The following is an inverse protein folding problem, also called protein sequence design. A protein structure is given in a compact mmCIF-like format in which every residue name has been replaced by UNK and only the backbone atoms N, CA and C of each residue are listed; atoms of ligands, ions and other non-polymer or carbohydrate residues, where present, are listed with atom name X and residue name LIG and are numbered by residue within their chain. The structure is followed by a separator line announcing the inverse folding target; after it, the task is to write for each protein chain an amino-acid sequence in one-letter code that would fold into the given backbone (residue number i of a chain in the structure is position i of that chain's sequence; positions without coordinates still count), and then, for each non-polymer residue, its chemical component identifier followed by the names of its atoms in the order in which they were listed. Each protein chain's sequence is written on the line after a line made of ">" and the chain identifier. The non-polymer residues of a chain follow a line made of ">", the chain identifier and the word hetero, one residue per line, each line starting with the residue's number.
data_IF_682229650942
#
_entry.id   IF_682229650942
#
_cell.length_a   1.000
_cell.length_b   1.000
_cell.length_c   1.000
_cell.angle_alpha   90.00
_cell.angle_beta   90.00
_cell.angle_gamma   90.00
#
_symmetry.space_group_name_H-M   'P 1'
#
loop_
_entity.id
_entity.type
_entity.pdbx_description
1 polymer ?
#
# COMPACT_ATOMS: atom_id res chain seq x y z
N UNK A 1 7.80 -0.72 35.89
CA UNK A 1 8.13 -1.23 35.15
C UNK A 1 9.20 -2.47 35.31
N UNK A 2 9.94 -1.71 36.04
CA UNK A 2 11.42 -2.91 36.19
C UNK A 2 10.50 -3.62 37.81
N UNK A 3 10.00 -2.97 37.96
CA UNK A 3 9.22 -3.64 39.68
C UNK A 3 8.41 -4.89 38.90
N UNK A 4 7.75 -5.04 38.15
CA UNK A 4 6.67 -6.07 37.57
C UNK A 4 5.09 -5.78 38.18
N UNK A 5 4.86 -4.43 38.43
CA UNK A 5 4.10 -3.55 38.67
C UNK A 5 2.76 -3.56 37.95
N UNK A 6 1.91 -4.87 37.05
CA UNK A 6 1.18 -4.24 36.30
C UNK A 6 -0.74 -3.80 36.58
N UNK A 7 -0.73 -3.57 38.04
CA UNK A 7 -1.88 -3.20 38.17
C UNK A 7 -1.64 -1.74 38.47
N UNK A 8 -0.40 -1.40 38.65
CA UNK A 8 -0.25 -0.04 38.29
C UNK A 8 -0.81 0.51 37.49
N UNK A 9 -0.20 -0.24 36.69
CA UNK A 9 -0.07 0.53 34.89
C UNK A 9 -1.55 0.25 34.16
N UNK A 10 -2.43 -0.70 34.48
CA UNK A 10 -3.73 -0.98 34.35
C UNK A 10 -4.18 0.44 35.05
N UNK A 11 -4.25 1.09 36.33
CA UNK A 11 -4.51 2.05 36.99
C UNK A 11 -4.31 3.55 35.35
N UNK A 12 -3.26 3.31 34.84
CA UNK A 12 -2.70 4.11 34.44
C UNK A 12 -3.07 5.01 32.97
N UNK A 13 -3.17 3.38 32.14
CA UNK A 13 -3.06 3.25 30.91
C UNK A 13 -5.00 2.36 30.66
N UNK A 14 -4.97 2.88 29.44
CA UNK A 14 -6.30 2.10 29.25
C UNK A 14 -6.39 0.96 28.35
N UNK A 15 -5.18 0.50 28.20
CA UNK A 15 -4.76 -0.60 27.33
C UNK A 15 -3.24 -0.98 28.09
N UNK A 16 -2.96 -2.04 27.79
CA UNK A 16 -1.93 -3.07 28.40
C UNK A 16 -0.95 -3.18 26.91
N UNK A 17 -1.73 -3.21 26.15
CA UNK A 17 -1.18 -3.62 24.39
C UNK A 17 -0.49 -2.24 23.81
N UNK A 18 -1.53 -0.93 24.32
CA UNK A 18 -0.73 0.32 23.71
C UNK A 18 0.45 0.35 24.67
N UNK A 19 0.50 0.14 26.16
CA UNK A 19 1.65 0.28 27.11
C UNK A 19 2.80 -0.81 26.01
N UNK A 20 2.64 -1.96 25.79
CA UNK A 20 3.94 -2.55 25.11
C UNK A 20 3.77 -2.16 23.77
N UNK A 21 3.53 -1.85 22.90
CA UNK A 21 3.66 -0.87 21.65
C UNK A 21 3.98 0.41 21.60
N UNK A 22 4.31 0.91 22.77
CA UNK A 22 5.10 2.58 23.04
C UNK A 22 6.43 1.86 23.40
N UNK A 23 6.65 0.54 24.26
CA UNK A 23 7.60 1.22 25.22
C UNK A 23 8.64 -0.05 24.46
N UNK A 24 8.32 -0.96 23.36
CA UNK A 24 9.21 -1.96 22.84
C UNK A 24 10.00 -1.81 22.08
N UNK A 25 9.98 -0.66 21.04
CA UNK A 25 11.53 0.20 21.11
C UNK A 25 12.70 0.98 21.74
N UNK A 26 11.71 0.70 23.41
CA UNK A 26 12.54 1.19 24.16
C UNK A 26 13.45 -0.11 25.03
N UNK A 27 13.37 -1.13 24.15
CA UNK A 27 14.07 -2.20 24.85
C UNK A 27 15.02 -2.60 23.36
N UNK A 28 14.98 -1.99 22.41
CA UNK A 28 16.20 -1.86 21.24
C UNK A 28 17.44 -1.16 21.68
N UNK A 29 18.10 -0.98 22.14
CA UNK A 29 19.37 -0.35 22.99
C UNK A 29 20.92 -1.16 22.13
N UNK A 30 21.38 -0.11 21.41
CA UNK A 30 22.52 -0.29 21.11
C UNK A 30 23.85 -0.73 22.18
N UNK A 31 24.85 -1.81 21.96
CA UNK A 31 25.91 -1.69 22.74
C UNK A 31 26.69 -0.88 23.28
N UNK A 32 27.40 -0.76 24.28
CA UNK A 32 27.86 0.50 24.82
C UNK A 32 29.25 0.93 23.67
N UNK A 33 29.22 2.61 23.31
CA UNK A 33 29.97 3.25 22.35
C UNK A 33 29.69 3.08 20.93
N UNK A 34 28.23 2.32 21.01
CA UNK A 34 27.58 1.98 19.70
C UNK A 34 26.43 2.79 19.10
N UNK A 35 26.12 3.02 18.19
CA UNK A 35 24.41 3.70 17.69
C UNK A 35 23.94 3.45 16.78
N UNK A 36 22.36 3.15 16.63
CA UNK A 36 21.89 2.88 15.76
C UNK A 36 21.51 3.82 14.64
N UNK A 37 22.04 3.23 12.78
CA UNK A 37 21.44 4.51 12.30
C UNK A 37 19.97 4.04 11.91
N UNK A 38 19.15 4.80 11.83
CA UNK A 38 17.76 4.41 11.44
C UNK A 38 17.77 5.09 10.29
N UNK A 39 17.31 4.53 9.14
CA UNK A 39 16.89 5.21 7.69
C UNK A 39 15.58 4.56 7.39
N UNK A 40 14.25 5.28 6.67
CA UNK A 40 13.58 4.65 6.05
C UNK A 40 13.37 5.73 4.83
N UNK A 41 13.20 4.88 3.97
CA UNK A 41 12.70 5.67 2.06
C UNK A 41 11.29 6.13 2.58
N UNK A 42 11.12 7.65 2.52
CA UNK A 42 10.04 8.13 2.80
C UNK A 42 9.18 8.21 1.41
N UNK A 43 8.08 7.16 2.11
CA UNK A 43 7.01 7.15 0.66
C UNK A 43 7.47 6.08 -0.61
N UNK A 44 8.30 5.00 -0.30
CA UNK A 44 9.10 4.60 -1.53
C UNK A 44 7.54 3.92 -2.13
N UNK A 45 6.77 3.19 -1.62
CA UNK A 45 5.79 2.69 -2.34
C UNK A 45 5.07 3.63 -3.14
N UNK A 46 4.75 5.23 -3.13
CA UNK A 46 4.21 5.90 -3.63
C UNK A 46 5.14 6.74 -4.76
N UNK A 47 6.45 6.49 -4.36
CA UNK A 47 7.47 6.66 -5.30
C UNK A 47 7.64 5.44 -6.71
N UNK A 48 7.33 4.45 -6.49
CA UNK A 48 7.14 3.35 -6.78
C UNK A 48 6.01 3.21 -8.32
N UNK A 49 5.06 3.52 -7.42
CA UNK A 49 3.39 3.02 -8.15
C UNK A 49 3.92 4.75 -9.47
N UNK A 50 3.93 5.75 -8.95
CA UNK A 50 4.16 7.17 -9.65
C UNK A 50 5.64 6.67 -10.74
N UNK A 51 6.51 5.92 -10.51
CA UNK A 51 7.28 5.12 -11.82
C UNK A 51 6.84 4.57 -12.41
N UNK A 52 5.68 3.43 -12.03
CA UNK A 52 5.55 2.03 -13.23
C UNK A 52 4.78 2.89 -13.91
N UNK A 53 3.90 3.60 -13.13
CA UNK A 53 2.44 4.22 -14.16
C UNK A 53 2.95 5.52 -14.49
N UNK A 54 3.89 5.89 -14.97
CA UNK A 54 4.53 7.24 -15.40
C UNK A 54 3.16 8.60 -14.97
N UNK A 55 3.02 8.41 -13.71
CA UNK A 55 2.24 9.26 -13.18
C UNK A 55 3.00 10.69 -13.04
N UNK A 56 3.57 11.70 -13.98
CA UNK A 56 4.32 12.83 -14.10
C UNK A 56 4.06 13.83 -12.92
N UNK A 57 3.09 14.39 -12.40
CA UNK A 57 2.64 15.00 -11.49
C UNK A 57 3.60 14.74 -9.98
N UNK A 58 3.45 13.14 -9.77
CA UNK A 58 3.93 12.67 -8.62
C UNK A 58 5.54 12.39 -8.44
N UNK A 59 5.93 12.32 -9.82
CA UNK A 59 7.33 12.29 -9.92
C UNK A 59 7.94 13.39 -9.45
N UNK A 60 7.37 14.58 -10.30
CA UNK A 60 7.45 15.97 -9.82
C UNK A 60 7.60 16.31 -8.85
N UNK A 61 6.90 15.89 -7.88
CA UNK A 61 6.67 16.41 -6.90
C UNK A 61 8.03 16.05 -5.94
N UNK A 62 7.98 14.18 -5.98
CA UNK A 62 9.61 13.87 -5.67
C UNK A 62 10.43 14.03 -6.18
N UNK A 63 10.55 15.21 -6.85
CA UNK A 63 11.97 15.41 -8.05
C UNK A 63 11.98 16.93 -6.85
N UNK A 64 11.11 17.62 -6.46
CA UNK A 64 11.27 19.02 -6.44
C UNK A 64 11.56 19.03 -4.43
N UNK A 65 11.62 17.53 -4.15
CA UNK A 65 11.41 17.27 -2.33
C UNK A 65 10.04 17.74 -1.88
N UNK A 66 8.92 17.47 -2.56
CA UNK A 66 7.84 17.81 -1.74
C UNK A 66 7.26 16.36 -1.39
N UNK A 67 6.48 17.17 -0.37
CA UNK A 67 5.28 16.03 0.66
C UNK A 67 4.29 15.59 -0.77
N UNK A 68 4.07 13.89 -1.07
CA UNK A 68 3.00 13.75 -1.79
C UNK A 68 1.69 13.93 -0.63
N UNK A 69 2.18 13.97 0.24
CA UNK A 69 0.58 13.74 1.23
C UNK A 69 -0.37 15.18 0.62
N UNK A 70 0.31 16.49 1.03
CA UNK A 70 -0.01 17.57 0.94
C UNK A 70 -0.74 17.58 -0.55
N UNK A 71 0.71 17.04 -1.87
CA UNK A 71 0.34 17.45 -3.28
C UNK A 71 -0.76 16.52 -3.98
N UNK A 72 -1.57 15.47 -2.97
CA UNK A 72 -2.26 13.82 -3.05
C UNK A 72 -3.76 15.19 -2.77
N UNK A 73 -3.69 15.82 -1.60
CA UNK A 73 -4.91 16.45 -0.92
C UNK A 73 -5.01 17.58 -1.63
N UNK A 74 -4.16 18.53 -2.30
CA UNK A 74 -4.24 19.61 -3.07
C UNK A 74 -4.77 19.28 -4.30
N UNK A 75 -4.24 17.69 -5.41
CA UNK A 75 -5.11 17.74 -5.68
C UNK A 75 -6.46 16.66 -6.04
N UNK A 76 -7.09 16.39 -4.70
CA UNK A 76 -8.22 16.05 -4.40
C UNK A 76 -9.41 17.44 -4.24
N UNK A 77 -8.69 18.47 -3.34
CA UNK A 77 -9.50 19.51 -2.95
C UNK A 77 -9.72 20.72 -3.93
N UNK A 78 -8.62 21.04 -4.95
CA UNK A 78 -8.54 22.10 -5.70
C UNK A 78 -7.84 23.11 -5.17
N UNK A 79 -7.32 23.05 -3.98
CA UNK A 79 -6.97 23.92 -3.08
C UNK A 79 -5.36 23.77 -3.07
N UNK A 80 -4.64 24.48 -2.47
CA UNK A 80 -3.20 24.68 -1.84
C UNK A 80 -2.83 23.66 -0.51
N UNK A 81 -2.42 22.93 -0.54
CA UNK A 81 -2.19 22.39 0.77
C UNK A 81 -0.76 22.36 1.01
N UNK A 82 0.11 23.17 2.46
CA UNK A 82 0.99 22.69 2.83
C UNK A 82 0.92 22.18 4.15
N UNK A 83 2.26 21.40 4.49
CA UNK A 83 2.23 20.48 5.87
C UNK A 83 2.23 21.31 7.29
N UNK A 84 2.57 22.80 7.03
CA UNK A 84 2.41 23.60 8.30
C UNK A 84 2.08 24.87 8.11
N UNK A 85 0.82 25.35 6.83
CA UNK A 85 0.30 26.72 6.26
C UNK A 85 -0.86 26.10 6.04
N UNK A 86 -1.15 26.68 4.60
CA UNK A 86 -2.44 26.60 4.17
C UNK A 86 -2.92 25.49 3.87
N UNK A 87 -4.15 25.43 4.38
CA UNK A 87 -5.14 24.23 4.49
C UNK A 87 -3.93 22.59 5.37
N UNK A 88 -3.44 23.27 5.91
CA UNK A 88 -2.57 21.97 6.36
C UNK A 88 -3.55 20.59 7.06
N UNK A 89 -4.70 21.03 7.20
CA UNK A 89 -5.25 20.20 8.36
C UNK A 89 -6.01 19.06 6.92
N UNK A 90 -5.33 19.58 5.78
CA UNK A 90 -6.62 18.68 4.63
C UNK A 90 -5.10 17.43 4.35
N UNK A 91 -3.75 17.44 5.07
CA UNK A 91 -2.72 17.05 4.69
C UNK A 91 -2.83 15.29 5.19
N UNK A 92 -3.35 15.45 6.02
CA UNK A 92 -3.64 14.05 6.64
C UNK A 92 -5.00 13.86 6.10
N UNK A 93 -6.11 13.63 5.43
CA UNK A 93 -7.38 13.23 4.38
C UNK A 93 -6.03 12.37 3.08
N UNK A 94 -5.21 13.55 2.69
CA UNK A 94 -4.13 13.14 1.70
C UNK A 94 -3.16 12.00 2.19
N UNK A 95 -3.07 11.77 3.31
CA UNK A 95 -2.04 10.76 3.62
C UNK A 95 -2.67 9.61 3.88
N UNK A 96 -3.88 9.54 4.48
CA UNK A 96 -4.96 8.14 4.18
C UNK A 96 -5.26 7.83 3.02
N UNK A 97 -5.54 8.67 2.24
CA UNK A 97 -5.74 8.44 0.90
C UNK A 97 -4.77 7.90 -0.06
N UNK A 98 -3.40 8.06 0.60
CA UNK A 98 -2.64 7.45 -0.54
C UNK A 98 -2.23 6.01 0.12
N UNK A 99 -2.55 6.44 1.51
CA UNK A 99 -2.18 4.33 1.99
C UNK A 99 -3.18 3.89 2.00
N UNK A 100 -4.82 4.08 1.96
CA UNK A 100 -5.65 3.33 1.48
C UNK A 100 -6.19 3.09 -0.04
N UNK A 101 -5.97 3.80 -0.55
CA UNK A 101 -6.70 3.81 -2.47
C UNK A 101 -5.54 3.55 -2.91
N UNK A 102 -4.25 3.62 -3.03
CA UNK A 102 -2.80 3.21 -3.70
C UNK A 102 -3.18 1.73 -4.41
N UNK A 103 -3.66 0.97 -3.71
CA UNK A 103 -4.06 -0.47 -4.12
C UNK A 103 -5.44 -0.87 -4.33
N UNK A 104 -6.20 -0.04 -4.80
CA UNK A 104 -7.27 -0.20 -5.15
C UNK A 104 -8.56 -0.94 -3.94
N UNK A 105 -8.33 -0.39 -3.14
CA UNK A 105 -8.93 0.27 -1.51
C UNK A 105 -10.32 1.03 -1.76
N UNK A 106 -10.91 1.01 -1.05
CA UNK A 106 -12.38 1.66 -1.25
C UNK A 106 -12.31 2.62 0.38
N UNK A 107 -14.02 2.70 0.71
CA UNK A 107 -14.24 3.28 1.93
C UNK A 107 -14.04 2.54 3.14
N UNK A 108 -13.61 1.09 3.31
CA UNK A 108 -13.30 0.45 4.39
C UNK A 108 -11.93 0.26 4.27
N UNK A 109 -11.20 0.35 3.51
CA UNK A 109 -9.56 0.27 3.05
C UNK A 109 -9.69 2.14 4.06
N UNK A 110 -10.32 2.96 3.75
CA UNK A 110 -10.05 4.29 4.57
C UNK A 110 -10.36 3.93 6.26
N UNK A 111 -11.31 3.50 6.40
CA UNK A 111 -11.78 3.17 7.74
C UNK A 111 -11.05 2.20 8.59
N UNK A 112 -10.13 1.27 7.84
CA UNK A 112 -8.79 0.71 8.25
C UNK A 112 -7.55 1.64 8.48
N UNK A 113 -7.94 2.58 8.18
CA UNK A 113 -6.44 3.91 8.40
C UNK A 113 -7.08 4.85 9.46
N UNK A 114 -8.56 4.66 10.11
CA UNK A 114 -9.05 5.56 10.93
C UNK A 114 -9.86 6.60 10.78
N UNK A 115 -10.69 7.04 8.90
CA UNK A 115 -11.05 8.08 8.68
C UNK A 115 -12.19 8.20 9.65
N UNK A 116 -13.22 7.53 10.19
CA UNK A 116 -14.26 8.04 11.82
C UNK A 116 -13.58 8.50 12.85
N UNK A 117 -12.50 7.88 13.16
CA UNK A 117 -11.83 8.17 14.11
C UNK A 117 -11.17 9.86 13.66
N UNK A 118 -11.22 10.13 12.58
CA UNK A 118 -10.92 11.59 11.87
C UNK A 118 -11.67 12.44 11.87
N UNK A 119 -13.35 12.19 12.19
CA UNK A 119 -14.36 12.63 12.04
C UNK A 119 -15.20 12.73 10.60
N UNK A 120 -14.27 12.25 9.78
CA UNK A 120 -15.06 11.39 8.08
C UNK A 120 -15.99 11.16 8.08
N UNK A 121 -17.47 11.24 7.88
CA UNK A 121 -19.03 10.65 7.59
C UNK A 121 -18.72 10.07 6.66
N UNK A 122 -19.29 8.77 6.36
CA UNK A 122 -19.30 7.87 4.91
C UNK A 122 -19.79 8.43 3.96
N UNK A 123 -20.23 10.00 3.72
CA UNK A 123 -20.51 10.41 2.34
C UNK A 123 -18.89 11.09 1.92
N UNK A 124 -18.20 11.60 3.20
CA UNK A 124 -16.84 12.01 2.83
C UNK A 124 -15.78 10.97 2.76
N UNK A 125 -15.92 9.99 3.08
CA UNK A 125 -14.94 8.68 2.80
C UNK A 125 -15.08 8.40 1.30
N UNK A 126 -16.76 8.35 0.85
CA UNK A 126 -16.57 8.01 -0.62
C UNK A 126 -16.16 9.55 -1.79
N UNK A 127 -16.42 10.52 -1.16
CA UNK A 127 -15.71 11.51 -2.42
C UNK A 127 -14.48 11.35 -2.30
N UNK A 128 -13.40 11.49 -0.89
CA UNK A 128 -11.89 10.89 -1.33
C UNK A 128 -12.18 9.88 -2.00
N UNK A 129 -12.15 8.81 -1.86
CA UNK A 129 -11.88 7.60 -2.97
C UNK A 129 -12.61 7.91 -4.54
N UNK A 130 -13.32 8.71 -4.41
CA UNK A 130 -14.03 9.45 -5.54
C UNK A 130 -12.54 10.42 -6.22
N UNK A 131 -12.55 11.43 -6.05
CA UNK A 131 -11.44 12.53 -6.23
C UNK A 131 -10.15 11.68 -6.29
N UNK A 132 -9.64 11.07 -5.25
CA UNK A 132 -8.73 10.12 -5.85
C UNK A 132 -8.40 9.25 -6.72
N UNK A 133 -9.47 8.58 -6.82
CA UNK A 133 -9.41 8.00 -8.39
C UNK A 133 -9.31 9.05 -9.48
N UNK A 134 -9.91 10.19 -9.53
CA UNK A 134 -9.85 11.09 -10.26
C UNK A 134 -8.53 11.42 -10.70
N UNK A 135 -7.92 12.34 -9.65
CA UNK A 135 -6.58 12.31 -9.30
C UNK A 135 -5.64 11.28 -9.93
N UNK A 136 -5.82 10.32 -9.90
CA UNK A 136 -4.85 9.27 -10.29
C UNK A 136 -5.20 7.91 -11.41
N UNK A 137 -5.63 8.54 -12.35
CA UNK A 137 -6.36 8.03 -13.47
C UNK A 137 -5.60 6.21 -13.90
N UNK A 138 -3.89 7.09 -14.59
CA UNK A 138 -2.79 5.98 -14.43
C UNK A 138 -2.85 5.23 -13.70
N UNK A 139 -2.76 4.95 -12.26
CA UNK A 139 -2.83 4.04 -11.41
C UNK A 139 -3.76 3.36 -11.04
N UNK A 140 -4.78 3.44 -11.38
CA UNK A 140 -6.20 3.02 -11.44
C UNK A 140 -6.32 1.92 -12.70
N UNK A 141 -5.77 2.80 -13.62
CA UNK A 141 -5.76 1.81 -15.09
C UNK A 141 -4.70 0.64 -14.99
N UNK A 142 -3.88 1.07 -14.68
CA UNK A 142 -2.78 -0.03 -14.05
C UNK A 142 -3.34 -1.36 -13.52
N UNK A 143 -3.83 -0.95 -12.33
CA UNK A 143 -5.06 -2.20 -11.90
C UNK A 143 -5.06 -3.01 -12.59
N UNK A 144 -6.22 -2.50 -13.45
CA UNK A 144 -7.40 -3.03 -14.27
C UNK A 144 -6.38 -3.44 -15.66
N UNK A 145 -5.06 -3.01 -16.02
CA UNK A 145 -4.66 -3.82 -16.90
C UNK A 145 -3.63 -4.82 -16.25
N UNK A 146 -3.39 -5.05 -14.65
CA UNK A 146 -2.52 -5.91 -14.40
C UNK A 146 -3.53 -7.19 -14.20
N UNK A 147 -4.60 -6.72 -13.65
CA UNK A 147 -6.09 -7.52 -13.33
C UNK A 147 -5.96 -8.56 -14.81
N UNK A 148 -6.12 -8.21 -15.38
CA UNK A 148 -6.96 -8.45 -16.88
C UNK A 148 -5.72 -9.56 -17.47
N UNK A 149 -4.78 -8.89 -17.56
CA UNK A 149 -3.35 -9.86 -17.92
C UNK A 149 -3.25 -10.44 -17.11
N UNK A 150 -3.64 -10.84 -15.81
CA UNK A 150 -3.34 -12.05 -14.68
C UNK A 150 -3.97 -13.18 -15.18
N UNK A 151 -5.56 -12.86 -15.68
CA UNK A 151 -6.83 -13.43 -15.80
C UNK A 151 -6.64 -14.45 -17.13
N UNK A 152 -5.89 -13.12 -18.14
CA UNK A 152 -5.63 -14.11 -19.96
C UNK A 152 -4.45 -14.61 -19.60
N UNK A 153 -3.90 -14.84 -18.51
CA UNK A 153 -2.77 -15.70 -18.68
C UNK A 153 -3.14 -16.83 -18.04
N UNK A 154 -4.45 -16.55 -16.87
CA UNK A 154 -4.84 -17.97 -16.54
C UNK A 154 -5.73 -19.04 -17.78
N UNK A 155 -6.53 -18.15 -18.41
CA UNK A 155 -7.85 -18.43 -18.93
C UNK A 155 -6.79 -19.05 -20.51
N UNK A 156 -6.23 -18.12 -21.25
CA UNK A 156 -5.95 -18.53 -22.53
C UNK A 156 -4.85 -18.24 -22.86
N UNK A 157 -3.26 -18.28 -21.58
CA UNK A 157 -1.77 -18.97 -21.20
C UNK A 157 -1.29 -17.38 -22.27
N UNK A 158 -2.40 -16.66 -22.71
CA UNK A 158 -1.51 -15.31 -23.02
C UNK A 158 -0.41 -14.80 -22.21
N UNK A 159 0.44 -14.26 -23.00
CA UNK A 159 1.76 -13.50 -22.55
C UNK A 159 1.13 -12.11 -22.65
N UNK A 160 1.28 -11.63 -21.62
CA UNK A 160 1.13 -9.92 -21.91
C UNK A 160 2.27 -8.98 -21.27
N UNK A 161 2.90 -8.25 -22.48
CA UNK A 161 4.18 -7.83 -22.16
C UNK A 161 3.60 -6.09 -21.38
N UNK A 162 3.62 -5.79 -20.13
CA UNK A 162 3.24 -4.02 -19.74
C UNK A 162 5.01 -3.46 -19.52
N UNK A 163 4.43 -2.10 -19.60
CA UNK A 163 5.88 -1.26 -19.76
C UNK A 163 6.57 -1.40 -18.55
N UNK A 164 7.76 -0.95 -18.60
CA UNK A 164 9.06 -1.53 -18.06
C UNK A 164 9.58 -2.83 -18.25
N UNK A 165 9.62 -3.30 -18.96
CA UNK A 165 9.88 -4.45 -19.29
C UNK A 165 8.97 -5.55 -18.61
N UNK A 166 8.22 -5.33 -17.84
CA UNK A 166 7.00 -6.30 -17.30
C UNK A 166 6.66 -7.16 -18.10
N UNK A 167 6.30 -8.47 -17.74
CA UNK A 167 5.39 -9.52 -18.05
C UNK A 167 4.61 -10.18 -17.47
N UNK A 168 3.11 -10.60 -17.93
CA UNK A 168 2.76 -11.60 -17.18
C UNK A 168 2.76 -12.40 -18.08
N UNK A 169 2.47 -13.83 -17.54
CA UNK A 169 2.93 -15.11 -18.61
C UNK A 169 2.53 -16.70 -17.57
N UNK A 170 1.63 -17.37 -17.98
CA UNK A 170 1.62 -18.62 -17.27
C UNK A 170 3.17 -19.71 -17.67
N UNK A 171 3.28 -20.31 -16.72
CA UNK A 171 4.54 -21.54 -17.22
C UNK A 171 3.91 -22.84 -16.03
N UNK A 172 3.51 -23.88 -16.61
CA UNK A 172 3.16 -24.86 -16.47
C UNK A 172 1.46 -24.58 -15.38
N UNK A 173 1.53 -24.98 -13.85
CA UNK A 173 0.59 -24.73 -13.17
C UNK A 173 0.33 -23.07 -12.96
N UNK A 174 1.40 -22.34 -13.00
CA UNK A 174 1.68 -21.56 -12.30
C UNK A 174 1.42 -20.26 -13.10
N UNK A 175 1.13 -19.07 -12.82
CA UNK A 175 1.61 -17.43 -13.16
C UNK A 175 2.21 -16.66 -13.01
N UNK A 176 3.23 -15.87 -13.77
CA UNK A 176 4.38 -14.96 -13.03
C UNK A 176 4.44 -13.80 -13.64
N UNK A 177 5.02 -13.22 -13.30
CA UNK A 177 4.37 -11.77 -12.81
C UNK A 177 6.34 -11.22 -12.71
N UNK A 178 6.99 -10.91 -14.42
CA UNK A 178 9.03 -10.08 -13.98
C UNK A 178 8.95 -8.98 -14.03
N UNK A 179 9.73 -8.22 -12.92
CA UNK A 179 9.83 -7.27 -12.72
C UNK A 179 11.22 -6.71 -13.37
N UNK A 180 10.86 -5.26 -13.26
CA UNK A 180 11.61 -4.66 -13.97
C UNK A 180 13.54 -5.04 -14.00
N UNK A 181 13.77 -5.39 -12.62
CA UNK A 181 15.02 -6.08 -12.16
C UNK A 181 15.22 -7.55 -13.16
N UNK A 182 13.99 -8.26 -13.44
CA UNK A 182 14.12 -9.40 -14.29
C UNK A 182 13.65 -10.28 -13.38
N UNK A 183 13.87 -10.34 -12.00
CA UNK A 183 13.06 -10.91 -10.67
C UNK A 183 11.57 -11.34 -11.23
N UNK A 184 11.02 -12.68 -10.55
CA UNK A 184 9.78 -12.73 -10.97
C UNK A 184 9.21 -13.25 -9.85
N UNK A 185 7.79 -12.78 -9.43
CA UNK A 185 6.77 -12.96 -8.77
C UNK A 185 6.20 -14.19 -9.24
N UNK A 186 5.75 -15.36 -8.21
CA UNK A 186 5.18 -16.55 -8.47
C UNK A 186 4.10 -16.51 -8.01
N UNK A 187 2.69 -17.28 -8.60
CA UNK A 187 1.34 -17.39 -8.03
C UNK A 187 1.36 -18.74 -8.66
N UNK A 188 1.21 -19.43 -7.43
CA UNK A 188 0.85 -20.91 -7.52
C UNK A 188 -0.63 -21.59 -7.97
N UNK A 189 -0.72 -22.27 -8.92
CA UNK A 189 -1.90 -22.61 -9.56
C UNK A 189 -3.06 -21.64 -9.61
N UNK A 190 -2.84 -20.58 -9.95
CA UNK A 190 -3.61 -20.04 -10.03
C UNK A 190 -5.19 -20.10 -10.91
N UNK A 191 -6.23 -19.74 -10.46
CA UNK A 191 -7.58 -19.93 -10.87
C UNK A 191 -9.02 -18.99 -10.92
N UNK A 192 -9.71 -18.97 -11.59
CA UNK A 192 -10.88 -18.09 -11.14
C UNK A 192 -12.08 -19.08 -11.50
N UNK A 193 -12.42 -18.87 -9.95
CA UNK A 193 -14.18 -19.54 -9.63
C UNK A 193 -15.12 -18.83 -9.33
N UNK A 194 -15.73 -18.40 -10.02
CA UNK A 194 -17.36 -17.80 -9.36
C UNK A 194 -16.84 -16.32 -9.59
N UNK A 195 -16.17 -15.83 -10.83
CA UNK A 195 -15.69 -14.73 -11.01
C UNK A 195 -14.73 -14.12 -9.75
N UNK A 196 -14.10 -15.00 -9.44
CA UNK A 196 -13.20 -14.61 -8.15
C UNK A 196 -11.69 -15.35 -8.64
N UNK A 197 -10.73 -14.55 -8.58
CA UNK A 197 -9.36 -14.43 -8.88
C UNK A 197 -8.87 -15.23 -7.79
N UNK A 198 -8.31 -16.42 -7.67
CA UNK A 198 -7.31 -16.56 -6.25
C UNK A 198 -6.10 -17.34 -6.58
N UNK A 199 -5.09 -17.60 -5.73
CA UNK A 199 -4.09 -18.70 -6.29
C UNK A 199 -3.62 -19.24 -4.63
N UNK A 200 -2.56 -20.49 -4.69
CA UNK A 200 -2.18 -20.98 -3.33
C UNK A 200 -1.80 -20.06 -2.84
N UNK A 201 -1.19 -19.99 -1.53
CA UNK A 201 -0.14 -19.02 -0.79
C UNK A 201 -0.60 -19.12 0.35
N UNK A 202 1.24 -18.80 1.34
CA UNK A 202 0.72 -18.94 2.59
C UNK A 202 0.13 -18.04 3.36
N UNK A 203 -1.06 -18.07 4.22
CA UNK A 203 -1.42 -17.01 4.75
C UNK A 203 -0.73 -16.81 6.12
N UNK A 204 -0.48 -15.32 5.96
CA UNK A 204 0.20 -14.89 7.00
C UNK A 204 -0.12 -15.07 8.23
N UNK A 205 -1.49 -14.72 8.58
CA UNK A 205 -1.89 -14.83 9.70
C UNK A 205 -1.81 -16.12 10.28
N UNK A 206 -1.96 -17.14 9.99
CA UNK A 206 -2.46 -18.70 10.04
C UNK A 206 -1.77 -19.14 9.93
N UNK A 207 -0.01 -18.94 9.22
CA UNK A 207 0.77 -20.23 8.89
C UNK A 207 0.78 -20.77 7.78
N UNK A 208 -1.02 -21.30 7.34
CA UNK A 208 -1.12 -22.50 6.49
C UNK A 208 -1.06 -22.02 5.02
N UNK A 209 -0.55 -23.14 4.33
CA UNK A 209 -1.35 -22.75 3.04
C UNK A 209 -2.35 -22.80 2.24
N UNK A 210 -3.23 -22.06 2.10
CA UNK A 210 -4.42 -21.88 1.41
C UNK A 210 -4.86 -20.89 0.49
N UNK A 211 -5.84 -20.89 -0.48
CA UNK A 211 -6.44 -20.20 -1.49
C UNK A 211 -6.00 -18.91 -1.13
N UNK A 212 -6.02 -17.92 -1.66
CA UNK A 212 -6.05 -16.39 -0.93
C UNK A 212 -6.43 -15.77 -2.80
N UNK A 213 -7.73 -14.80 -2.30
CA UNK A 213 -8.35 -13.86 -2.88
C UNK A 213 -7.04 -13.20 -3.92
N UNK A 214 -7.19 -12.51 -4.26
CA UNK A 214 -6.65 -11.56 -5.52
C UNK A 214 -7.37 -10.87 -6.33
N UNK A 215 -6.55 -9.62 -6.86
CA UNK A 215 -7.55 -8.69 -7.72
C UNK A 215 -6.08 -7.80 -8.37
N UNK A 216 -6.54 -6.92 -9.71
CA UNK A 216 -5.29 -6.24 -10.36
C UNK A 216 -4.41 -5.35 -9.24
N UNK A 217 -5.66 -4.76 -8.34
CA UNK A 217 -5.00 -4.22 -7.01
C UNK A 217 -3.77 -4.39 -6.26
N UNK A 218 -4.36 -5.67 -5.92
CA UNK A 218 -3.42 -6.82 -4.89
C UNK A 218 -2.49 -6.97 -5.69
N UNK A 219 -2.85 -7.61 -6.67
CA UNK A 219 -1.21 -7.71 -7.85
C UNK A 219 0.07 -6.46 -8.00
N UNK A 220 -0.60 -5.17 -7.74
CA UNK A 220 0.05 -4.24 -7.94
C UNK A 220 0.65 -3.89 -6.79
N UNK A 221 0.30 -3.89 -5.78
CA UNK A 221 0.46 -4.13 -4.79
C UNK A 221 2.03 -4.79 -4.27
N UNK A 222 1.37 -5.99 -4.88
CA UNK A 222 2.85 -7.05 -4.91
C UNK A 222 3.96 -6.53 -5.35
N UNK A 223 3.33 -6.03 -7.08
CA UNK A 223 4.29 -5.52 -7.52
C UNK A 223 5.50 -4.39 -7.13
N UNK A 224 5.06 -3.46 -6.81
CA UNK A 224 5.46 -2.14 -6.00
C UNK A 224 6.06 -2.38 -4.95
N UNK A 225 5.14 -3.22 -3.71
CA UNK A 225 6.63 -3.66 -2.66
C UNK A 225 8.12 -4.48 -2.98
N UNK A 226 7.65 -5.66 -4.21
CA UNK A 226 8.76 -5.79 -4.58
C UNK A 226 9.84 -5.01 -5.17
N UNK A 227 9.59 -4.28 -6.17
CA UNK A 227 10.03 -3.43 -6.07
C UNK A 227 10.98 -2.17 -5.13
N UNK A 228 9.98 -2.04 -4.46
CA UNK A 228 10.35 -1.56 -3.59
C UNK A 228 11.61 -1.56 -2.32
N UNK A 229 11.63 -3.23 -2.24
CA UNK A 229 12.71 -3.77 -1.64
C UNK A 229 13.87 -3.68 -2.04
N UNK A 230 14.12 -3.93 -3.42
CA UNK A 230 14.88 -4.28 -4.48
C UNK A 230 15.63 -3.03 -4.64
#
# INVERSE_FOLDING_TARGET
>A
MKDGNFELLELIYPSMNDVFSTIIRTVITPPEGKSFIVADYSAIEARVIAWLTRTTWRQQVFKNGGDIYCASASQMFGVPVEKHGINGHLRQKGKIAELALGYGGGTAALEAFGASKMGLSPEQQQEIVTKWRQASPRIKDFWYLLGRAFEDAITDGKITSLDRNMRVFKGGSNVYITLPNGRILSYVSPRIKDGQVSFMGLNQTTRKWKWTNTWGGKLTENVVQAIARD
#
